data_IF_250639946163
#
_entry.id   IF_250639946163
#
_cell.length_a   1.000
_cell.length_b   1.000
_cell.length_c   1.000
_cell.angle_alpha   90.00
_cell.angle_beta   90.00
_cell.angle_gamma   90.00
#
_symmetry.space_group_name_H-M   'P 1'
#
loop_
_entity.id
_entity.type
_entity.pdbx_description
1 polymer ?
#
# COMPACT_ATOMS: atom_id res chain seq x y z
N UNK A 1 13.52 15.22 40.53
CA UNK A 1 12.58 14.49 41.03
C UNK A 1 11.68 13.61 39.56
N UNK A 2 12.38 12.38 39.20
CA UNK A 2 11.89 11.18 37.88
C UNK A 2 10.60 10.88 37.96
N UNK A 3 9.30 10.91 36.97
CA UNK A 3 8.34 10.04 37.05
C UNK A 3 8.21 9.04 35.97
N UNK A 4 8.28 7.88 36.17
CA UNK A 4 8.32 7.00 35.71
C UNK A 4 6.80 6.64 34.54
N UNK A 5 6.93 6.07 33.62
CA UNK A 5 5.98 5.85 32.59
C UNK A 5 5.59 4.56 32.33
N UNK A 6 6.27 3.58 32.93
CA UNK A 6 5.65 1.85 32.75
C UNK A 6 4.67 1.73 33.17
N UNK A 7 3.51 1.72 31.83
CA UNK A 7 2.16 0.80 32.19
C UNK A 7 1.79 0.77 30.86
N UNK A 8 2.12 -0.59 29.91
CA UNK A 8 1.56 -0.90 28.77
C UNK A 8 0.22 -1.52 29.07
N UNK A 9 -0.62 -0.53 28.08
CA UNK A 9 -1.89 -0.78 27.84
C UNK A 9 -2.19 -1.77 27.25
N UNK A 10 -3.01 -2.98 27.84
CA UNK A 10 -3.39 -4.13 27.43
C UNK A 10 -4.48 -4.13 27.34
N UNK A 11 -4.74 -3.84 25.54
CA UNK A 11 -5.66 -3.89 25.01
C UNK A 11 -6.34 -5.57 25.24
N UNK A 12 -7.68 -5.43 25.24
CA UNK A 12 -8.22 -6.39 25.97
C UNK A 12 -9.15 -6.78 24.16
N UNK A 13 -8.89 -7.85 23.46
CA UNK A 13 -9.96 -8.12 22.75
C UNK A 13 -11.50 -8.40 22.75
N UNK A 14 -12.15 -7.84 22.72
CA UNK A 14 -13.58 -7.96 22.61
C UNK A 14 -14.10 -9.40 22.48
N UNK A 15 -14.87 -10.30 22.74
CA UNK A 15 -15.29 -11.59 23.36
C UNK A 15 -15.64 -12.20 21.44
N UNK A 16 -15.63 -13.00 20.97
CA UNK A 16 -15.95 -14.08 19.59
C UNK A 16 -17.29 -14.04 19.85
N UNK A 17 -18.10 -13.55 19.00
CA UNK A 17 -19.11 -13.74 18.23
C UNK A 17 -18.83 -13.93 16.54
N UNK A 18 -18.50 -14.54 16.11
CA UNK A 18 -18.66 -14.76 14.79
C UNK A 18 -17.58 -14.39 13.51
N UNK A 19 -16.70 -15.64 13.30
CA UNK A 19 -16.10 -16.00 11.85
C UNK A 19 -14.31 -16.30 12.21
N UNK A 20 -14.04 -17.36 12.23
CA UNK A 20 -12.47 -18.11 12.60
C UNK A 20 -11.87 -17.90 11.58
N UNK A 21 -12.07 -17.29 10.52
CA UNK A 21 -10.65 -16.74 9.23
C UNK A 21 -9.86 -15.79 9.78
N UNK A 22 -10.22 -14.75 10.34
CA UNK A 22 -9.26 -13.22 10.60
C UNK A 22 -8.16 -13.84 11.42
N UNK A 23 -8.29 -14.09 12.84
CA UNK A 23 -6.92 -14.75 13.22
C UNK A 23 -5.79 -15.47 12.90
N UNK A 24 -6.43 -16.49 11.53
CA UNK A 24 -5.66 -17.24 11.14
C UNK A 24 -4.67 -16.39 10.43
N UNK A 25 -5.25 -15.96 9.56
CA UNK A 25 -4.50 -14.60 8.29
C UNK A 25 -3.05 -14.23 9.07
N UNK A 26 -3.56 -13.64 9.82
CA UNK A 26 -2.83 -12.50 10.67
C UNK A 26 -1.82 -13.53 11.36
N UNK A 27 -1.88 -14.66 12.42
CA UNK A 27 -0.21 -15.79 12.64
C UNK A 27 -0.11 -15.93 11.25
N UNK A 28 -0.58 -16.29 10.76
CA UNK A 28 -0.06 -16.77 9.21
C UNK A 28 0.62 -16.01 8.43
N UNK A 29 0.70 -14.78 8.49
CA UNK A 29 1.58 -13.29 8.25
C UNK A 29 2.41 -13.04 9.04
N UNK A 30 2.19 -13.17 10.31
CA UNK A 30 3.10 -12.84 11.36
C UNK A 30 4.32 -14.25 11.21
N UNK A 31 3.57 -15.07 10.97
CA UNK A 31 4.82 -16.53 10.59
C UNK A 31 5.92 -16.38 9.55
N UNK A 32 5.25 -15.92 8.80
CA UNK A 32 5.91 -16.04 7.40
C UNK A 32 6.82 -14.62 7.10
N UNK A 33 6.74 -13.88 7.59
CA UNK A 33 7.26 -12.67 7.22
C UNK A 33 7.78 -11.57 8.78
N UNK A 34 7.87 -12.66 10.15
CA UNK A 34 8.61 -12.33 11.58
C UNK A 34 10.18 -12.21 11.12
N UNK A 35 10.38 -13.21 10.46
CA UNK A 35 12.05 -13.90 10.53
C UNK A 35 12.82 -12.61 9.25
N UNK A 36 12.08 -12.03 8.19
CA UNK A 36 12.89 -10.53 7.68
C UNK A 36 12.98 -9.31 9.02
N UNK A 37 13.89 -9.63 10.01
CA UNK A 37 14.49 -8.26 10.07
C UNK A 37 15.53 -8.48 9.61
N UNK A 38 15.53 -7.15 8.42
CA UNK A 38 16.69 -6.16 8.13
C UNK A 38 16.59 -5.03 7.98
N UNK A 39 17.66 -4.80 8.28
CA UNK A 39 18.69 -3.14 8.54
C UNK A 39 18.27 -2.32 7.22
N UNK A 40 17.36 -1.22 7.70
CA UNK A 40 17.08 -0.14 6.68
C UNK A 40 18.40 0.12 6.23
N UNK A 41 18.96 0.82 4.75
CA UNK A 41 19.77 1.42 4.26
C UNK A 41 20.29 2.74 5.00
N UNK A 42 21.13 2.96 5.39
CA UNK A 42 21.79 4.13 6.00
C UNK A 42 22.76 5.12 4.76
N UNK A 43 21.73 6.18 4.65
CA UNK A 43 22.17 7.03 4.02
C UNK A 43 23.60 7.74 4.60
N UNK A 44 24.84 7.37 4.07
CA UNK A 44 26.31 8.25 4.33
C UNK A 44 26.22 9.26 3.25
N UNK A 45 26.63 10.38 4.07
CA UNK A 45 26.97 11.56 3.07
C UNK A 45 28.20 11.33 3.24
N UNK A 46 28.79 11.12 1.98
CA UNK A 46 30.20 11.87 1.43
C UNK A 46 30.42 12.84 0.48
N UNK A 47 31.15 13.89 0.73
CA UNK A 47 31.63 15.43 0.09
C UNK A 47 32.74 14.60 0.25
N UNK A 48 33.29 15.04 -1.14
CA UNK A 48 34.12 15.44 -1.76
C UNK A 48 34.62 16.07 -3.00
N UNK A 49 35.42 17.65 -2.49
CA UNK A 49 35.43 18.62 -3.54
C UNK A 49 36.87 18.06 -4.40
N UNK A 50 36.84 18.50 -6.16
CA UNK A 50 37.83 18.92 -6.49
C UNK A 50 37.57 19.03 -8.10
N UNK A 51 38.23 20.32 -8.33
CA UNK A 51 38.15 20.62 -9.70
C UNK A 51 39.14 19.86 -10.78
N UNK A 52 38.98 19.57 -11.96
CA UNK A 52 38.93 20.39 -13.18
C UNK A 52 39.98 20.46 -14.03
N UNK A 53 38.95 20.15 -15.18
CA UNK A 53 39.47 20.53 -16.91
C UNK A 53 39.08 19.84 -17.44
N UNK A 54 38.44 20.71 -18.92
CA UNK A 54 38.31 20.11 -20.27
C UNK A 54 38.78 19.27 -21.47
N UNK A 55 38.30 18.96 -22.28
CA UNK A 55 38.42 18.91 -23.46
C UNK A 55 37.35 18.03 -24.57
N UNK A 56 36.98 18.39 -25.15
CA UNK A 56 36.17 18.14 -26.54
C UNK A 56 35.10 17.34 -26.99
N UNK A 57 34.23 17.48 -27.23
CA UNK A 57 33.09 16.91 -28.56
C UNK A 57 34.01 16.64 -29.59
N UNK A 58 33.55 15.04 -30.08
CA UNK A 58 32.71 15.41 -31.54
C UNK A 58 31.48 15.34 -31.50
N UNK A 59 30.57 15.84 -32.74
CA UNK A 59 29.26 15.43 -33.30
C UNK A 59 29.29 14.28 -33.77
N UNK A 60 27.88 13.88 -33.99
CA UNK A 60 27.15 13.24 -34.55
C UNK A 60 26.04 12.24 -34.22
N UNK A 61 24.65 12.07 -34.14
CA UNK A 61 24.11 12.31 -35.27
C UNK A 61 22.56 11.95 -34.52
N UNK A 62 21.75 12.99 -34.96
CA UNK A 62 20.00 13.09 -34.60
C UNK A 62 19.13 11.62 -35.21
N UNK A 63 18.42 11.02 -33.99
CA UNK A 63 17.99 10.27 -34.18
C UNK A 63 16.44 10.14 -33.11
N UNK A 64 15.48 11.31 -33.46
CA UNK A 64 13.88 11.05 -33.03
C UNK A 64 13.77 10.22 -31.36
N UNK A 65 13.56 11.10 -30.42
CA UNK A 65 13.00 11.10 -29.24
C UNK A 65 11.61 11.34 -29.11
N UNK A 66 10.90 10.04 -29.51
CA UNK A 66 9.33 9.64 -28.63
C UNK A 66 9.09 10.06 -27.40
N UNK A 67 8.98 10.94 -26.98
CA UNK A 67 8.68 11.73 -25.71
C UNK A 67 6.99 10.53 -25.08
N UNK A 68 7.27 9.66 -24.37
CA UNK A 68 6.27 8.93 -24.25
C UNK A 68 5.16 9.93 -23.14
N UNK A 69 4.47 10.27 -23.53
CA UNK A 69 3.32 11.48 -22.95
C UNK A 69 2.90 10.27 -22.17
N UNK A 70 2.58 10.92 -20.65
CA UNK A 70 1.98 9.70 -19.86
C UNK A 70 0.21 10.04 -20.02
N UNK A 71 -0.51 9.15 -20.21
CA UNK A 71 -2.12 9.57 -20.25
C UNK A 71 -2.63 10.17 -19.58
N UNK A 72 -3.09 11.14 -19.77
CA UNK A 72 -3.96 12.18 -18.77
C UNK A 72 -4.36 11.51 -17.97
N UNK A 73 -4.65 11.71 -16.93
CA UNK A 73 -5.20 10.96 -15.82
C UNK A 73 -7.25 11.45 -15.61
N UNK A 74 -7.73 10.78 -16.15
CA UNK A 74 -9.27 11.20 -16.15
C UNK A 74 -9.62 10.44 -14.71
N UNK A 75 -10.34 11.28 -13.75
CA UNK A 75 -10.49 10.83 -12.94
C UNK A 75 -12.13 9.44 -13.09
N UNK A 76 -11.92 8.42 -12.66
CA UNK A 76 -12.98 7.95 -12.61
C UNK A 76 -14.50 8.00 -11.97
N UNK A 77 -15.37 8.23 -12.39
CA UNK A 77 -16.88 8.46 -11.76
C UNK A 77 -17.18 7.37 -10.76
N UNK A 78 -17.39 7.86 -9.37
CA UNK A 78 -17.85 6.87 -8.66
C UNK A 78 -18.98 6.16 -8.58
N UNK A 79 -19.26 5.27 -9.72
CA UNK A 79 -20.30 4.43 -9.59
C UNK A 79 -21.16 3.51 -8.12
N UNK A 80 -22.04 3.73 -8.21
CA UNK A 80 -22.77 3.19 -7.13
C UNK A 80 -22.63 1.30 -7.25
N UNK A 81 -21.68 0.64 -6.55
CA UNK A 81 -21.92 -0.70 -7.28
C UNK A 81 -23.55 -1.49 -7.28
N UNK A 82 -23.61 -1.38 -8.74
CA UNK A 82 -24.96 -2.71 -9.29
C UNK A 82 -24.31 -3.59 -9.59
N UNK A 83 -24.89 -4.23 -8.92
CA UNK A 83 -24.54 -6.03 -8.17
C UNK A 83 -24.84 -6.63 -10.20
N UNK A 84 -23.91 -6.86 -10.73
CA UNK A 84 -24.96 -8.23 -11.66
C UNK A 84 -23.96 -9.38 -10.83
N UNK A 85 -25.09 -10.02 -11.07
CA UNK A 85 -25.71 -11.29 -10.36
C UNK A 85 -24.56 -12.27 -10.27
N UNK A 86 -23.81 -12.57 -9.14
CA UNK A 86 -22.79 -13.72 -9.06
C UNK A 86 -21.54 -13.75 -8.98
N UNK A 87 -20.81 -12.73 -9.70
CA UNK A 87 -19.40 -12.25 -9.62
C UNK A 87 -18.41 -11.94 -8.43
N UNK A 88 -17.43 -12.23 -8.05
CA UNK A 88 -16.64 -11.40 -7.49
C UNK A 88 -16.24 -10.12 -7.75
N UNK A 89 -16.25 -8.98 -7.24
CA UNK A 89 -15.81 -7.41 -7.40
C UNK A 89 -14.78 -7.18 -6.79
N UNK A 90 -14.07 -7.49 -7.19
CA UNK A 90 -12.41 -6.86 -7.15
C UNK A 90 -12.67 -5.51 -7.55
N UNK A 91 -11.89 -4.67 -6.90
CA UNK A 91 -11.41 -3.09 -6.53
C UNK A 91 -10.01 -3.01 -6.45
N UNK A 92 -9.45 -2.10 -7.40
CA UNK A 92 -8.28 -1.73 -7.10
C UNK A 92 -8.24 -0.24 -6.36
N UNK A 93 -7.71 0.06 -5.08
CA UNK A 93 -7.52 0.95 -4.52
C UNK A 93 -6.25 1.88 -4.83
N UNK A 94 -6.53 2.80 -5.00
CA UNK A 94 -4.58 3.80 -4.89
C UNK A 94 -5.25 4.84 -3.40
N UNK A 95 -4.57 5.05 -2.61
CA UNK A 95 -4.92 6.15 -1.58
C UNK A 95 -3.55 6.74 -1.27
N UNK A 96 -3.24 8.08 -0.88
CA UNK A 96 -2.49 8.91 -0.47
C UNK A 96 -1.96 9.23 0.80
N UNK A 97 -0.71 9.27 1.08
CA UNK A 97 -0.34 10.35 2.91
C UNK A 97 -0.45 12.11 2.12
N UNK A 98 -1.20 12.16 2.91
CA UNK A 98 -1.36 14.01 2.98
C UNK A 98 -0.28 14.16 2.48
N UNK A 99 -0.40 15.54 1.91
CA UNK A 99 0.92 15.83 0.63
C UNK A 99 1.83 14.88 0.45
N UNK A 100 1.63 14.06 0.35
CA UNK A 100 2.79 13.14 -0.10
C UNK A 100 3.85 12.65 0.45
N UNK A 101 3.40 12.86 1.77
CA UNK A 101 4.95 12.27 3.19
C UNK A 101 4.85 11.13 2.88
N UNK A 102 6.45 10.85 2.32
CA UNK A 102 7.15 9.54 2.52
C UNK A 102 7.31 9.12 3.61
N UNK A 103 6.26 8.49 4.42
CA UNK A 103 6.46 7.59 5.86
C UNK A 103 5.87 6.29 6.13
N UNK A 104 5.49 5.78 4.98
CA UNK A 104 4.81 4.37 4.65
C UNK A 104 5.92 3.31 4.77
N UNK A 105 6.90 3.70 3.59
CA UNK A 105 8.31 2.37 3.41
C UNK A 105 9.30 2.32 4.78
N UNK A 106 8.16 1.85 5.85
CA UNK A 106 8.60 1.37 6.72
C UNK A 106 8.34 0.02 8.07
N UNK A 107 9.14 -0.56 8.82
CA UNK A 107 8.61 -1.90 8.62
C UNK A 107 7.17 -1.67 9.82
N UNK A 108 7.34 -0.51 11.07
CA UNK A 108 6.23 -0.39 11.73
C UNK A 108 5.09 0.36 11.15
N UNK A 109 4.96 1.03 9.77
CA UNK A 109 3.90 1.76 9.31
C UNK A 109 3.12 0.07 8.52
N UNK A 110 4.74 -0.48 7.60
CA UNK A 110 3.90 -1.84 6.95
C UNK A 110 2.86 -2.70 8.52
N UNK A 111 3.55 -2.99 9.24
CA UNK A 111 2.48 -3.91 10.36
C UNK A 111 1.35 -3.01 10.73
N UNK A 112 1.51 -1.73 11.09
CA UNK A 112 0.46 -1.15 11.39
C UNK A 112 -1.14 -1.42 10.33
N UNK A 113 -0.61 -1.50 9.19
CA UNK A 113 -1.69 -1.47 8.07
C UNK A 113 -1.84 -2.71 7.71
N UNK A 114 -0.91 -3.48 7.82
CA UNK A 114 -1.64 -4.95 7.70
C UNK A 114 -2.58 -5.34 8.65
N UNK A 115 -2.04 -4.77 10.26
CA UNK A 115 -2.83 -4.97 11.28
C UNK A 115 -4.38 -4.39 11.00
N UNK A 116 -4.33 -3.24 10.98
CA UNK A 116 -5.12 -2.60 10.63
C UNK A 116 -6.37 -2.99 9.12
N UNK A 117 -5.65 -4.21 8.03
CA UNK A 117 -6.83 -4.45 7.55
C UNK A 117 -7.15 -6.03 8.14
N UNK A 118 -6.48 -6.67 8.70
CA UNK A 118 -7.11 -7.87 9.58
C UNK A 118 -8.10 -7.30 10.65
N UNK A 119 -7.72 -6.29 11.10
CA UNK A 119 -9.15 -5.69 11.80
C UNK A 119 -10.26 -5.38 11.14
N UNK A 120 -10.38 -4.91 9.74
CA UNK A 120 -11.22 -4.67 9.28
C UNK A 120 -11.72 -5.04 8.30
N UNK A 121 -12.34 -6.46 8.87
CA UNK A 121 -12.05 -8.12 8.12
C UNK A 121 -13.91 -8.18 7.48
N UNK A 122 -14.29 -6.69 7.28
CA UNK A 122 -15.74 -6.69 6.62
C UNK A 122 -14.97 -6.51 4.66
N UNK A 123 -14.10 -6.35 4.40
CA UNK A 123 -13.69 -6.44 3.02
C UNK A 123 -11.98 -7.40 3.36
N UNK A 124 -12.38 -8.25 2.26
CA UNK A 124 -10.52 -8.79 2.19
C UNK A 124 -9.77 -7.69 1.24
N UNK A 125 -8.40 -8.12 2.06
CA UNK A 125 -7.64 -7.14 0.96
C UNK A 125 -6.72 -8.84 0.66
N UNK A 126 -6.66 -8.49 -1.17
CA UNK A 126 -5.55 -9.27 -1.81
C UNK A 126 -4.44 -9.03 -1.77
N UNK A 127 -3.24 -8.94 -3.07
CA UNK A 127 -2.73 -8.28 -3.19
C UNK A 127 -2.36 -6.89 -2.88
N UNK A 128 -1.35 -6.62 -2.74
CA UNK A 128 -0.59 -4.87 -2.09
C UNK A 128 0.76 -4.62 -2.27
N UNK A 129 0.95 -3.45 -2.67
CA UNK A 129 2.36 -2.57 -2.15
C UNK A 129 2.10 -0.80 -2.06
N UNK A 130 3.01 -1.37 -0.96
CA UNK A 130 2.49 0.20 -0.14
C UNK A 130 4.29 0.80 -0.64
N UNK A 131 4.15 2.31 -1.13
CA UNK A 131 5.14 2.79 -1.82
C UNK A 131 4.97 3.48 -0.90
N UNK A 132 6.54 4.35 -0.32
CA UNK A 132 6.64 5.60 0.48
C UNK A 132 5.69 6.46 1.00
N UNK A 133 4.66 7.20 0.12
CA UNK A 133 3.68 8.01 -0.04
C UNK A 133 2.43 7.58 -0.65
N UNK A 134 2.38 6.33 -0.98
CA UNK A 134 0.78 5.99 -1.14
C UNK A 134 0.70 4.34 -0.90
N UNK A 135 -0.29 3.85 -1.13
CA UNK A 135 -0.89 2.37 -1.26
C UNK A 135 -1.43 2.21 -2.59
N UNK A 136 -0.74 0.71 -3.21
CA UNK A 136 -1.76 0.09 -4.46
C UNK A 136 -2.47 -0.87 -3.53
N UNK A 137 -3.65 -1.16 -3.65
CA UNK A 137 -4.16 -3.10 -2.83
C UNK A 137 -5.57 -3.28 -4.17
N UNK A 138 -5.70 -4.38 -4.03
CA UNK A 138 -6.58 -5.14 -4.43
C UNK A 138 -7.73 -5.40 -3.47
N UNK A 139 -9.00 -5.39 -3.17
CA UNK A 139 -9.94 -5.68 -2.17
C UNK A 139 -11.32 -6.42 -2.89
N UNK A 140 -11.85 -6.96 -2.16
CA UNK A 140 -13.14 -7.06 -2.49
C UNK A 140 -14.31 -7.14 -1.13
N UNK A 141 -15.34 -7.14 -1.22
CA UNK A 141 -16.29 -7.20 -0.13
C UNK A 141 -16.41 -8.71 0.62
N UNK A 142 -16.15 -8.82 1.88
CA UNK A 142 -15.88 -9.87 2.12
C UNK A 142 -17.88 -10.26 2.90
N UNK A 143 -18.83 -10.67 1.92
CA UNK A 143 -20.07 -11.44 1.99
C UNK A 143 -20.89 -9.84 1.61
N UNK A 144 -22.08 -10.08 1.77
CA UNK A 144 -22.96 -9.20 1.05
C UNK A 144 -23.49 -8.25 2.05
N UNK A 145 -22.96 -8.40 3.08
CA UNK A 145 -23.15 -6.88 4.16
C UNK A 145 -22.12 -6.07 4.32
N UNK A 146 -21.11 -6.41 3.86
CA UNK A 146 -19.71 -5.58 3.28
C UNK A 146 -20.22 -3.61 3.43
N UNK A 147 -19.78 -3.05 4.65
CA UNK A 147 -20.03 -1.51 4.41
C UNK A 147 -19.52 -1.13 2.72
N UNK A 148 -19.96 -0.03 2.60
CA UNK A 148 -19.27 0.60 1.23
C UNK A 148 -17.56 1.06 1.49
N UNK A 149 -16.73 0.49 0.58
CA UNK A 149 -15.72 1.30 0.14
C UNK A 149 -15.37 1.98 0.93
N UNK A 150 -15.81 3.72 0.91
CA UNK A 150 -15.37 4.75 1.69
C UNK A 150 -15.99 4.35 3.43
N UNK A 151 -16.57 3.62 3.58
CA UNK A 151 -16.56 3.13 5.67
C UNK A 151 -15.39 2.80 5.68
N UNK A 152 -15.21 1.06 5.06
CA UNK A 152 -13.78 0.31 5.17
C UNK A 152 -12.99 1.27 5.47
N UNK A 153 -12.89 1.82 3.93
CA UNK A 153 -11.64 3.39 3.92
C UNK A 153 -11.46 3.67 4.86
N UNK A 154 -12.36 4.26 5.50
CA UNK A 154 -12.25 5.30 6.81
C UNK A 154 -11.60 4.56 8.22
N UNK A 155 -12.01 3.65 8.01
CA UNK A 155 -11.59 2.75 9.15
C UNK A 155 -10.36 1.83 9.54
N UNK A 156 -9.96 1.57 8.39
CA UNK A 156 -8.48 1.07 8.53
C UNK A 156 -7.20 2.25 8.88
N UNK A 157 -7.72 3.03 7.78
CA UNK A 157 -7.48 4.11 7.66
C UNK A 157 -6.74 5.01 8.91
N UNK A 158 -8.29 5.27 9.94
CA UNK A 158 -8.09 5.74 11.75
C UNK A 158 -7.26 4.90 12.28
N UNK A 159 -7.35 3.48 11.91
CA UNK A 159 -6.57 2.64 12.87
C UNK A 159 -5.05 2.59 12.84
N UNK A 160 -4.78 2.89 11.69
CA UNK A 160 -3.25 3.15 11.38
C UNK A 160 -2.69 4.33 11.83
N UNK A 161 -3.50 5.51 11.45
CA UNK A 161 -3.58 6.81 11.72
C UNK A 161 -3.26 6.73 13.63
N UNK A 162 -3.84 6.39 14.30
CA UNK A 162 -3.79 5.94 15.74
C UNK A 162 -2.49 4.91 15.91
N UNK A 163 -2.52 3.67 15.25
CA UNK A 163 -1.16 3.04 15.75
C UNK A 163 0.23 3.64 15.24
N UNK A 164 0.50 5.22 14.48
CA UNK A 164 1.76 5.49 13.96
C UNK A 164 1.95 6.57 14.69
N UNK A 165 0.79 6.92 16.37
CA UNK A 165 0.81 8.41 16.77
C UNK A 165 0.53 9.55 15.86
N UNK A 166 0.00 9.41 14.73
CA UNK A 166 -0.13 10.60 13.79
C UNK A 166 -1.83 11.45 14.78
N UNK A 167 -1.73 12.65 14.40
CA UNK A 167 -3.24 13.91 14.21
C UNK A 167 -4.00 12.91 13.40
N UNK A 168 -5.48 13.13 14.15
CA UNK A 168 -6.30 13.01 13.37
C UNK A 168 -6.58 13.14 11.95
N UNK A 169 -7.01 12.94 10.83
CA UNK A 169 -6.66 13.54 9.24
C UNK A 169 -5.71 14.02 8.83
N UNK A 170 -4.31 13.78 9.69
CA UNK A 170 -3.18 14.44 9.21
C UNK A 170 -2.22 13.51 8.16
N UNK A 171 -2.15 11.77 8.20
CA UNK A 171 -1.16 11.21 7.55
C UNK A 171 -1.79 10.87 6.18
N UNK A 172 -3.08 10.69 5.91
CA UNK A 172 -4.14 10.34 4.92
C UNK A 172 -4.51 11.52 4.09
N UNK A 173 -4.40 11.39 2.38
CA UNK A 173 -5.58 12.57 1.89
C UNK A 173 -6.98 11.85 1.89
N UNK A 174 -7.55 12.84 1.83
CA UNK A 174 -8.88 13.18 2.46
C UNK A 174 -9.87 11.22 1.58
N UNK A 175 -9.00 12.14 0.17
CA UNK A 175 -10.06 11.04 -0.75
C UNK A 175 -8.79 9.65 -1.19
N UNK A 176 -9.47 8.91 -2.25
CA UNK A 176 -8.88 8.13 -2.53
C UNK A 176 -9.09 7.42 -4.29
N UNK A 177 -8.47 7.33 -5.04
CA UNK A 177 -8.81 6.30 -6.28
C UNK A 177 -9.21 5.42 -6.08
N UNK A 178 -9.86 4.68 -6.67
CA UNK A 178 -11.14 3.50 -7.16
C UNK A 178 -11.33 3.04 -8.21
N UNK A 179 -10.69 1.83 -8.46
CA UNK A 179 -11.56 1.16 -10.36
C UNK A 179 -11.86 -0.21 -9.80
N UNK A 180 -13.50 -0.16 -9.77
CA UNK A 180 -13.94 -1.73 -10.12
C UNK A 180 -13.14 -2.46 -11.00
N UNK A 181 -12.73 -3.58 -11.06
CA UNK A 181 -12.36 -4.89 -11.94
C UNK A 181 -13.70 -5.29 -13.04
N UNK A 182 -13.41 -5.83 -14.46
CA UNK A 182 -14.90 -5.53 -15.16
C UNK A 182 -13.99 -7.04 -15.92
N UNK A 183 -15.13 -7.60 -15.76
CA UNK A 183 -15.05 -9.24 -16.55
C UNK A 183 -14.59 -9.28 -18.02
N UNK A 184 -13.19 -10.39 -17.86
CA UNK A 184 -12.24 -10.07 -18.65
C UNK A 184 -10.71 -9.28 -19.21
N UNK A 185 -10.86 -8.38 -17.78
CA UNK A 185 -9.47 -8.02 -17.22
C UNK A 185 -8.68 -8.64 -16.66
N UNK A 186 -7.54 -9.19 -16.97
CA UNK A 186 -6.10 -9.59 -16.11
C UNK A 186 -5.67 -8.64 -15.12
N UNK A 187 -6.54 -9.28 -13.94
CA UNK A 187 -5.68 -9.52 -12.88
C UNK A 187 -4.25 -9.19 -12.68
N UNK A 188 -3.90 -10.45 -13.11
CA UNK A 188 -2.05 -10.82 -13.11
C UNK A 188 -1.26 -9.58 -14.12
N UNK A 189 -1.63 -9.28 -14.92
CA UNK A 189 -1.29 -8.45 -15.98
C UNK A 189 -1.26 -6.91 -14.88
N UNK A 190 -1.98 -6.35 -14.51
CA UNK A 190 -2.51 -5.40 -13.15
C UNK A 190 -1.21 -5.72 -12.55
N UNK A 191 -1.56 -6.77 -11.67
CA UNK A 191 -0.61 -6.83 -10.47
C UNK A 191 0.86 -6.61 -10.55
N UNK A 192 1.48 -7.01 -12.08
CA UNK A 192 2.82 -7.44 -12.99
C UNK A 192 3.06 -5.24 -12.62
N UNK A 193 2.18 -4.87 -13.39
CA UNK A 193 2.22 -3.94 -13.19
C UNK A 193 2.75 -3.34 -12.15
N UNK A 194 1.93 -3.30 -11.20
CA UNK A 194 1.62 -2.73 -9.83
C UNK A 194 2.89 -3.14 -8.74
N UNK A 195 3.14 -3.94 -9.10
CA UNK A 195 4.51 -4.23 -8.45
C UNK A 195 5.92 -3.79 -8.73
N UNK A 196 5.82 -3.67 -10.11
CA UNK A 196 6.86 -3.06 -10.80
C UNK A 196 6.91 -1.57 -10.43
N UNK A 197 6.55 -1.21 -9.75
CA UNK A 197 5.55 0.38 -9.32
C UNK A 197 7.58 0.65 -8.46
N UNK A 198 7.71 -0.05 -7.67
CA UNK A 198 9.03 0.20 -6.67
C UNK A 198 10.21 0.51 -7.63
N UNK A 199 10.28 -0.19 -8.84
CA UNK A 199 11.27 -0.51 -9.72
C UNK A 199 11.40 0.86 -10.50
N UNK A 200 10.24 0.90 -11.35
CA UNK A 200 9.86 2.41 -11.91
C UNK A 200 10.51 3.41 -11.29
N UNK A 201 10.41 4.00 -10.02
CA UNK A 201 10.11 4.64 -8.96
C UNK A 201 11.79 4.83 -8.92
N UNK A 202 12.47 3.89 -8.98
CA UNK A 202 13.98 3.96 -8.47
C UNK A 202 14.42 3.35 -7.55
N UNK A 203 13.41 3.00 -6.47
CA UNK A 203 13.74 2.56 -5.02
C UNK A 203 14.57 1.02 -5.02
N UNK A 204 14.63 0.32 -5.83
CA UNK A 204 15.13 -0.94 -6.24
C UNK A 204 15.55 -1.13 -7.77
N UNK A 205 16.14 -2.35 -7.74
CA UNK A 205 16.19 -2.82 -8.93
C UNK A 205 15.76 -4.03 -9.37
N UNK A 206 15.42 -4.70 -8.67
CA UNK A 206 14.63 -5.74 -8.71
C UNK A 206 13.03 -5.67 -8.15
N UNK A 207 11.64 -6.09 -8.07
CA UNK A 207 10.46 -5.96 -7.64
C UNK A 207 10.72 -6.99 -6.47
N UNK A 208 10.83 -8.07 -6.71
CA UNK A 208 10.94 -8.86 -5.43
C UNK A 208 12.01 -8.71 -4.41
N UNK A 209 12.62 -7.51 -4.63
CA UNK A 209 13.53 -6.90 -3.40
C UNK A 209 12.64 -5.92 -2.41
N UNK A 210 11.17 -5.87 -3.13
CA UNK A 210 10.71 -4.37 -2.15
C UNK A 210 9.63 -5.33 -0.99
N UNK A 211 10.59 -4.96 0.49
CA UNK A 211 9.77 -5.37 1.57
C UNK A 211 8.49 -5.09 2.26
N UNK A 212 7.55 -4.24 1.61
CA UNK A 212 6.36 -3.38 1.78
C UNK A 212 4.69 -3.98 0.49
N UNK A 213 5.48 -5.18 0.14
CA UNK A 213 4.55 -6.04 -0.92
C UNK A 213 3.95 -6.77 0.09
N UNK A 214 2.70 -7.96 -0.56
CA UNK A 214 2.06 -9.04 -0.41
C UNK A 214 0.98 -9.41 -0.87
N UNK A 215 0.49 -10.93 0.30
CA UNK A 215 -1.04 -10.91 -0.52
C UNK A 215 -1.36 -11.51 0.93
N UNK A 216 -2.93 -10.99 1.62
CA UNK A 216 -3.35 -11.19 2.28
C UNK A 216 -4.57 -12.38 2.08
N UNK A 217 -5.56 -12.75 1.10
CA UNK A 217 -6.18 -12.93 1.07
C UNK A 217 -5.98 -13.49 -0.84
N UNK A 218 -6.64 -14.64 -1.07
CA UNK A 218 -6.20 -15.37 -2.49
C UNK A 218 -7.92 -14.84 -2.97
N UNK A 219 -7.74 -13.59 -3.67
CA UNK A 219 -8.86 -12.50 -4.08
C UNK A 219 -9.55 -13.65 -5.64
N UNK A 220 -10.71 -14.72 -5.70
CA UNK A 220 -11.28 -15.49 -6.50
C UNK A 220 -11.45 -14.35 -7.76
N UNK A 221 -10.96 -13.97 -8.68
CA UNK A 221 -11.41 -13.52 -10.10
C UNK A 221 -11.90 -14.14 -10.97
#
# INVERSE_FOLDING_TARGET
>A
MRKDWTRAARFRVPGDRGAGTSGRNYEAYRHRYASASMSAPSHASKGHSSEGHASACPQSEAQDGQKHVPPERRHPIHLVPREVRNRPVIIFVTTCTAKRRQVLASASAHEAIVTAWCAASTWLVGRYVIMPDHIHLFCAPNGLDAPSLGHWMRLWKSLVTRSMGEPSGALWQRHHWDRRFRSGENYGDKWEYVRSNPVRHGYIADADDWPYQGELNVLRW
#
